data_IF_398624297718
#
_entry.id   IF_398624297718
#
_cell.length_a   1.000
_cell.length_b   1.000
_cell.length_c   1.000
_cell.angle_alpha   90.00
_cell.angle_beta   90.00
_cell.angle_gamma   90.00
#
_symmetry.space_group_name_H-M   'P 1'
#
loop_
_entity.id
_entity.type
_entity.pdbx_description
1 polymer ?
#
# COMPACT_ATOMS: atom_id res chain seq x y z
N UNK A 1 82.99 -0.71 -44.42
CA UNK A 1 82.27 -1.43 -42.67
C UNK A 1 80.99 -0.45 -42.74
N UNK A 2 79.62 -1.03 -42.61
CA UNK A 2 78.51 -0.76 -42.98
C UNK A 2 77.80 -1.30 -41.87
N UNK A 3 77.52 -0.76 -40.83
CA UNK A 3 77.14 -1.12 -39.62
C UNK A 3 75.34 -1.23 -39.53
N UNK A 4 74.50 -2.49 -39.60
CA UNK A 4 73.03 -2.62 -39.69
C UNK A 4 72.61 -2.46 -38.13
N UNK A 5 71.66 -1.62 -38.20
CA UNK A 5 71.07 -1.41 -37.14
C UNK A 5 70.05 -2.21 -37.27
N UNK A 6 69.34 -3.05 -36.26
CA UNK A 6 68.68 -4.13 -36.21
C UNK A 6 67.51 -3.52 -35.41
N UNK A 7 66.07 -3.28 -35.92
CA UNK A 7 64.82 -2.77 -35.05
C UNK A 7 64.23 -3.61 -34.97
N UNK A 8 64.00 -3.75 -33.33
CA UNK A 8 63.10 -4.52 -32.56
C UNK A 8 61.73 -4.40 -32.51
N UNK A 9 60.46 -4.82 -33.33
CA UNK A 9 59.49 -4.36 -33.15
C UNK A 9 58.89 -4.93 -31.74
N UNK A 10 58.39 -4.24 -30.93
CA UNK A 10 57.39 -4.45 -29.84
C UNK A 10 55.79 -4.36 -30.14
N UNK A 11 55.29 -5.94 -30.35
CA UNK A 11 54.07 -6.07 -30.45
C UNK A 11 53.35 -5.73 -29.28
N UNK A 12 52.71 -5.05 -29.05
CA UNK A 12 51.89 -5.05 -27.78
C UNK A 12 50.33 -5.21 -27.69
N UNK A 13 50.42 -6.11 -27.30
CA UNK A 13 49.22 -7.00 -27.52
C UNK A 13 47.63 -6.49 -26.73
N UNK A 14 47.12 -5.51 -27.13
CA UNK A 14 45.81 -5.26 -26.17
C UNK A 14 45.03 -6.33 -25.58
N UNK A 15 44.89 -6.54 -24.49
CA UNK A 15 44.05 -7.42 -24.24
C UNK A 15 42.44 -6.50 -24.28
N UNK A 16 41.47 -7.09 -24.84
CA UNK A 16 40.04 -6.22 -25.02
C UNK A 16 39.16 -7.83 -23.64
N UNK A 17 39.41 -6.98 -22.33
CA UNK A 17 38.50 -7.68 -21.49
C UNK A 17 37.29 -7.38 -21.72
N UNK A 18 36.46 -8.14 -21.90
CA UNK A 18 34.67 -8.06 -22.61
C UNK A 18 34.43 -8.10 -20.85
N UNK A 19 34.08 -6.89 -20.33
CA UNK A 19 33.39 -6.87 -19.25
C UNK A 19 31.46 -7.50 -19.28
N UNK A 20 31.72 -8.90 -19.08
CA UNK A 20 29.97 -9.47 -18.89
C UNK A 20 29.46 -8.75 -18.30
N UNK A 21 28.77 -7.27 -18.08
CA UNK A 21 27.96 -7.02 -17.34
C UNK A 21 26.52 -8.04 -17.48
N UNK A 22 26.44 -8.59 -16.69
CA UNK A 22 25.46 -9.60 -16.65
C UNK A 22 24.05 -8.59 -15.84
N UNK A 23 23.09 -8.34 -17.02
CA UNK A 23 22.24 -7.55 -16.69
C UNK A 23 21.38 -8.64 -15.92
N UNK A 24 21.61 -8.72 -14.58
CA UNK A 24 19.71 -9.22 -13.89
C UNK A 24 19.05 -8.27 -14.15
N UNK A 25 18.40 -8.80 -14.85
CA UNK A 25 16.65 -8.42 -15.33
C UNK A 25 16.06 -8.72 -13.96
N UNK A 26 15.59 -7.45 -13.21
CA UNK A 26 14.88 -7.84 -11.72
C UNK A 26 13.40 -8.80 -12.62
N UNK A 27 13.89 -9.47 -11.77
CA UNK A 27 12.38 -10.91 -12.31
C UNK A 27 10.98 -9.76 -12.02
N UNK A 28 10.04 -9.53 -13.33
CA UNK A 28 8.94 -8.55 -13.44
C UNK A 28 8.53 -9.22 -12.25
N UNK A 29 7.93 -8.78 -11.07
CA UNK A 29 6.93 -9.36 -9.98
C UNK A 29 5.64 -8.75 -10.34
N UNK A 30 4.68 -9.31 -10.88
CA UNK A 30 3.44 -9.70 -11.57
C UNK A 30 2.55 -9.74 -10.23
N UNK A 31 1.58 -8.88 -10.55
CA UNK A 31 0.35 -8.85 -9.48
C UNK A 31 -0.54 -10.15 -9.47
N UNK A 32 -0.75 -11.51 -8.46
CA UNK A 32 -1.04 -12.88 -8.71
C UNK A 32 -2.44 -12.87 -7.97
N UNK A 33 -3.09 -13.76 -7.90
CA UNK A 33 -4.52 -13.93 -7.32
C UNK A 33 -4.38 -14.37 -5.92
N UNK A 34 -2.68 -14.91 -5.66
CA UNK A 34 -2.74 -14.54 -3.81
C UNK A 34 -2.66 -13.17 -3.29
N UNK A 35 -2.25 -12.24 -4.15
CA UNK A 35 -2.29 -10.66 -4.13
C UNK A 35 -3.28 -10.16 -3.63
N UNK A 36 -4.23 -10.48 -4.98
CA UNK A 36 -5.37 -10.28 -4.46
C UNK A 36 -6.21 -10.41 -3.64
N UNK A 37 -5.87 -11.98 -3.12
CA UNK A 37 -6.77 -12.33 -1.86
C UNK A 37 -5.98 -11.21 -0.39
N UNK A 38 -4.39 -11.28 -0.14
CA UNK A 38 -4.10 -10.59 0.61
C UNK A 38 -4.39 -9.22 0.87
N UNK A 39 -4.73 -8.58 0.04
CA UNK A 39 -5.11 -7.18 -0.53
C UNK A 39 -6.72 -7.01 -0.40
N UNK A 40 -7.53 -8.39 -0.39
CA UNK A 40 -8.45 -8.33 0.50
C UNK A 40 -8.99 -8.59 2.17
N UNK A 41 -8.11 -9.33 2.15
CA UNK A 41 -8.06 -9.97 3.80
C UNK A 41 -7.31 -8.63 4.08
N UNK A 42 -6.24 -7.76 4.21
CA UNK A 42 -5.75 -6.58 4.51
C UNK A 42 -7.08 -5.23 5.07
N UNK A 43 -7.87 -5.63 3.92
CA UNK A 43 -8.99 -4.49 3.74
C UNK A 43 -10.04 -5.30 5.06
N UNK A 44 -10.38 -6.09 4.99
CA UNK A 44 -11.33 -6.94 5.90
C UNK A 44 -10.22 -7.10 7.92
N UNK A 45 -9.09 -7.24 7.56
CA UNK A 45 -8.94 -7.08 9.09
C UNK A 45 -9.15 -5.37 9.18
N UNK A 46 -9.03 -4.36 8.23
CA UNK A 46 -9.20 -3.21 8.66
C UNK A 46 -10.64 -2.69 9.05
N UNK A 47 -11.63 -3.33 8.26
CA UNK A 47 -13.01 -3.31 8.47
C UNK A 47 -13.08 -3.84 10.33
N UNK A 48 -12.66 -5.26 10.07
CA UNK A 48 -12.99 -6.24 11.32
C UNK A 48 -12.68 -5.19 12.77
N UNK A 49 -11.24 -4.51 12.81
CA UNK A 49 -10.53 -3.90 13.63
C UNK A 49 -11.16 -2.74 14.29
N UNK A 50 -11.59 -1.96 13.14
CA UNK A 50 -12.32 -0.72 13.41
C UNK A 50 -13.94 -0.88 14.26
N UNK A 51 -14.15 -1.71 13.50
CA UNK A 51 -15.79 -2.50 14.14
C UNK A 51 -15.82 -3.17 15.48
N UNK A 52 -14.62 -3.28 15.69
CA UNK A 52 -14.37 -3.97 17.36
C UNK A 52 -13.68 -3.13 17.84
N UNK A 53 -13.55 -1.86 17.32
CA UNK A 53 -12.59 -0.22 18.27
C UNK A 53 -11.27 -0.75 18.54
N UNK A 54 -10.43 -2.42 18.17
CA UNK A 54 -9.12 -2.15 18.13
C UNK A 54 -8.02 -1.56 17.30
N UNK A 55 -7.88 -0.33 18.05
CA UNK A 55 -6.74 0.85 17.39
C UNK A 55 -5.57 -0.12 17.15
N UNK A 56 -5.02 -1.11 18.06
CA UNK A 56 -3.75 -1.30 17.33
C UNK A 56 -3.99 -2.22 16.52
N UNK A 57 -4.80 -3.31 16.36
CA UNK A 57 -5.45 -3.73 15.37
C UNK A 57 -5.52 -2.81 13.93
N UNK A 58 -6.20 -1.90 14.21
CA UNK A 58 -6.16 -1.10 12.95
C UNK A 58 -5.13 -0.37 12.12
N UNK A 59 -4.36 -0.25 13.40
CA UNK A 59 -2.91 0.49 13.03
C UNK A 59 -2.23 0.13 12.44
N UNK A 60 -1.92 -1.62 12.62
CA UNK A 60 -1.25 -2.28 12.07
C UNK A 60 -1.28 -2.72 10.57
N UNK A 61 -2.59 -2.28 9.96
CA UNK A 61 -2.96 -2.82 8.74
C UNK A 61 -2.72 -1.68 7.68
N UNK A 62 -2.42 -0.28 8.46
CA UNK A 62 -2.16 1.21 7.73
C UNK A 62 -0.77 0.96 7.20
N UNK A 63 -0.23 1.48 6.23
CA UNK A 63 1.12 1.44 5.68
C UNK A 63 1.43 2.94 6.51
N UNK A 64 3.20 2.31 6.25
CA UNK A 64 4.11 3.22 7.11
C UNK A 64 5.26 3.26 6.09
N UNK A 65 5.68 5.08 6.33
CA UNK A 65 7.12 4.98 5.57
C UNK A 65 8.17 4.62 5.37
N UNK A 66 9.60 4.41 5.29
CA UNK A 66 10.43 4.12 6.10
C UNK A 66 11.13 5.31 7.23
N UNK A 67 12.17 5.11 7.61
CA UNK A 67 12.61 6.34 8.78
C UNK A 67 12.77 7.62 7.84
N UNK A 68 12.61 8.91 8.01
CA UNK A 68 12.81 10.23 7.31
C UNK A 68 11.48 10.26 6.45
N UNK A 69 10.87 9.88 5.77
CA UNK A 69 10.00 9.67 5.06
C UNK A 69 8.52 10.02 5.75
N UNK A 70 7.86 11.05 4.69
CA UNK A 70 5.96 11.36 5.52
C UNK A 70 5.38 9.74 5.19
N UNK A 71 4.83 9.30 6.50
CA UNK A 71 3.71 8.09 6.05
C UNK A 71 2.86 7.95 4.66
N UNK A 72 2.73 7.46 3.73
CA UNK A 72 1.78 7.26 2.66
C UNK A 72 0.37 7.44 3.12
N UNK A 73 0.08 6.90 4.44
CA UNK A 73 -1.00 6.91 4.82
C UNK A 73 -2.17 8.15 4.72
N UNK A 74 -3.68 7.83 3.78
CA UNK A 74 -3.96 9.32 4.18
C UNK A 74 -5.65 8.83 4.31
N UNK A 75 -6.96 10.01 5.06
CA UNK A 75 -7.90 9.35 4.82
C UNK A 75 -8.56 10.90 4.64
N UNK A 76 -9.77 10.69 3.39
CA UNK A 76 -10.30 11.90 2.65
C UNK A 76 -11.83 11.34 3.18
N UNK A 77 -12.87 12.09 4.02
CA UNK A 77 -14.11 11.64 3.80
C UNK A 77 -14.78 13.86 4.04
N UNK A 78 -15.25 13.73 2.94
CA UNK A 78 -15.77 15.23 2.88
C UNK A 78 -15.36 16.35 3.69
N UNK A 79 -15.55 17.03 4.30
CA UNK A 79 -14.69 17.84 5.22
C UNK A 79 -13.70 17.33 5.82
N UNK A 80 -13.31 16.26 6.36
CA UNK A 80 -12.20 15.43 6.72
C UNK A 80 -11.10 15.05 5.85
N UNK A 81 -9.83 15.46 6.53
CA UNK A 81 -8.47 15.13 5.77
C UNK A 81 -7.28 14.94 6.84
N UNK A 82 -7.19 13.61 6.82
CA UNK A 82 -6.11 13.48 7.79
C UNK A 82 -4.69 12.78 7.24
N UNK A 83 -3.54 13.49 7.07
CA UNK A 83 -2.66 12.35 6.50
C UNK A 83 -1.60 12.22 7.08
N UNK A 84 -0.82 11.20 6.92
CA UNK A 84 0.35 10.45 7.78
C UNK A 84 -0.64 9.55 8.82
N UNK A 85 -0.10 8.03 9.44
CA UNK A 85 -0.71 7.70 10.60
C UNK A 85 -1.02 8.16 11.63
N UNK A 86 0.10 8.80 12.22
CA UNK A 86 -0.50 9.55 13.60
C UNK A 86 -1.67 10.27 13.43
N UNK A 87 -1.72 11.29 12.68
CA UNK A 87 -3.47 12.02 12.31
C UNK A 87 -4.72 11.02 12.70
N UNK A 88 -4.31 10.45 11.84
CA UNK A 88 -5.16 9.11 11.50
C UNK A 88 -5.68 8.50 12.83
N UNK A 89 -4.58 7.53 12.86
CA UNK A 89 -4.98 6.80 14.19
C UNK A 89 -5.78 8.14 15.28
N UNK A 90 -5.01 9.20 15.49
CA UNK A 90 -5.75 9.87 16.53
C UNK A 90 -7.14 9.75 16.25
N UNK A 91 -7.51 10.51 15.47
CA UNK A 91 -8.77 10.59 14.26
C UNK A 91 -9.76 9.05 15.06
N UNK A 92 -8.90 8.53 14.03
CA UNK A 92 -9.67 6.67 15.04
C UNK A 92 -9.84 6.22 16.47
N UNK A 93 -8.78 7.02 17.35
CA UNK A 93 -9.04 7.00 18.80
C UNK A 93 -10.74 7.73 18.73
N UNK A 94 -10.82 8.73 18.74
CA UNK A 94 -12.20 9.51 19.05
C UNK A 94 -13.07 8.81 18.68
N UNK A 95 -13.06 8.53 17.19
CA UNK A 95 -14.35 8.00 16.84
C UNK A 95 -14.58 6.73 17.35
N UNK A 96 -13.71 5.91 18.11
CA UNK A 96 -14.14 4.68 18.97
C UNK A 96 -14.49 4.95 19.91
N UNK A 97 -14.50 6.06 20.73
CA UNK A 97 -15.38 6.28 21.73
C UNK A 97 -16.62 6.21 21.30
N UNK A 98 -17.28 6.63 19.91
CA UNK A 98 -18.43 6.25 19.87
C UNK A 98 -19.20 5.17 19.54
N UNK A 99 -20.50 5.42 18.69
CA UNK A 99 -20.62 4.34 18.07
C UNK A 99 -20.50 3.69 16.66
N UNK A 100 -19.45 2.89 16.18
CA UNK A 100 -18.81 3.04 15.08
C UNK A 100 -19.29 1.19 14.22
N UNK A 101 -19.57 0.89 13.38
CA UNK A 101 -19.78 -0.38 12.53
C UNK A 101 -19.41 -0.21 11.04
N UNK A 102 -18.43 -0.95 10.86
CA UNK A 102 -18.14 -1.32 9.14
C UNK A 102 -18.40 -2.56 9.36
N UNK A 103 -19.60 -2.33 7.91
CA UNK A 103 -20.17 -4.20 7.72
C UNK A 103 -19.75 -3.56 5.77
N UNK A 104 -18.57 -4.13 5.12
CA UNK A 104 -18.40 -5.00 3.98
C UNK A 104 -19.38 -5.50 3.09
N UNK A 105 -19.99 -5.21 2.13
CA UNK A 105 -20.50 -6.56 1.27
C UNK A 105 -19.54 -7.43 0.48
N UNK A 106 -18.85 -8.44 1.26
CA UNK A 106 -17.60 -9.28 1.21
C UNK A 106 -17.82 -9.60 -0.57
N UNK A 107 -18.78 -10.19 -0.72
CA UNK A 107 -19.13 -10.64 -2.50
C UNK A 107 -18.59 -9.62 -3.19
N UNK A 108 -18.75 -8.63 -3.09
CA UNK A 108 -18.92 -7.22 -3.83
C UNK A 108 -18.01 -6.83 -3.85
N UNK A 109 -16.90 -6.78 -3.18
CA UNK A 109 -15.23 -6.29 -3.39
C UNK A 109 -14.65 -6.76 -4.39
N UNK A 110 -14.21 -5.36 -5.23
CA UNK A 110 -13.44 -5.84 -6.02
C UNK A 110 -11.96 -5.16 -6.17
N UNK A 111 -11.10 -5.67 -6.52
CA UNK A 111 -9.38 -5.44 -6.43
C UNK A 111 -8.52 -5.60 -7.95
N UNK A 112 -8.38 -4.20 -7.93
CA UNK A 112 -8.11 -3.86 -9.17
C UNK A 112 -6.59 -3.46 -9.01
N UNK A 113 -5.61 -4.24 -9.66
CA UNK A 113 -4.35 -3.99 -9.87
C UNK A 113 -4.10 -2.42 -10.16
N UNK A 114 -3.02 -1.97 -9.68
CA UNK A 114 -2.61 -1.01 -10.72
C UNK A 114 -1.16 -0.81 -11.04
N UNK A 115 -0.02 -1.63 -10.18
CA UNK A 115 1.30 -2.41 -10.44
C UNK A 115 1.49 -3.77 -9.67
N UNK A 116 2.40 -4.50 -9.69
CA UNK A 116 2.71 -5.79 -8.89
C UNK A 116 2.76 -5.31 -7.39
N UNK A 117 2.61 -3.82 -6.90
CA UNK A 117 2.74 -3.70 -5.60
C UNK A 117 1.70 -2.58 -5.17
N UNK A 118 0.63 -2.03 -6.00
CA UNK A 118 0.07 -1.30 -5.84
C UNK A 118 -1.50 -1.65 -6.41
N UNK A 119 -2.29 -1.94 -5.59
CA UNK A 119 -4.15 -2.20 -5.81
C UNK A 119 -5.00 -1.00 -5.44
N UNK A 120 -5.95 -0.98 -5.96
CA UNK A 120 -7.34 -0.46 -5.72
C UNK A 120 -8.48 -1.26 -4.64
N UNK A 121 -9.09 -0.64 -4.31
CA UNK A 121 -10.13 -1.80 -3.36
C UNK A 121 -11.52 -0.68 -3.21
N UNK A 122 -12.49 -1.09 -3.83
CA UNK A 122 -13.63 -1.04 -3.70
C UNK A 122 -14.69 -1.51 -2.83
N UNK A 123 -15.57 -1.36 -1.88
CA UNK A 123 -16.13 -2.20 -1.13
C UNK A 123 -17.37 -1.31 -0.69
N UNK A 124 -18.34 -1.72 -1.64
CA UNK A 124 -19.82 -1.10 -0.87
C UNK A 124 -20.06 -1.92 0.39
N UNK A 125 -20.46 -1.15 1.70
CA UNK A 125 -20.08 -0.76 2.73
C UNK A 125 -21.16 -0.45 3.37
N UNK A 126 -21.73 -1.13 4.82
CA UNK A 126 -23.04 -0.14 5.17
C UNK A 126 -21.66 0.29 6.63
N UNK A 127 -22.02 1.44 7.14
CA UNK A 127 -21.32 1.95 7.84
C UNK A 127 -22.50 2.83 9.53
N UNK A 128 -22.32 2.77 10.03
CA UNK A 128 -23.01 2.88 11.28
C UNK A 128 -22.12 3.33 12.36
N UNK A 129 -22.35 5.00 12.71
CA UNK A 129 -21.91 5.60 13.71
C UNK A 129 -22.54 7.02 14.35
N UNK A 130 -22.51 7.15 15.52
CA UNK A 130 -22.71 8.34 16.28
C UNK A 130 -22.42 8.28 17.88
N UNK A 131 -22.62 9.50 18.10
CA UNK A 131 -21.75 9.27 19.42
C UNK A 131 -22.26 8.79 20.59
N UNK A 132 -23.77 7.93 20.24
CA UNK A 132 -23.85 7.24 20.89
C UNK A 132 -25.14 6.76 20.26
N UNK A 133 -25.32 4.82 21.13
CA UNK A 133 -26.54 4.13 20.91
C UNK A 133 -28.14 4.92 19.82
N UNK A 134 -28.32 5.74 21.23
CA UNK A 134 -29.65 6.63 20.21
C UNK A 134 -29.34 7.50 19.07
N UNK A 135 -28.30 7.73 19.01
CA UNK A 135 -27.83 8.76 18.07
C UNK A 135 -26.94 7.99 16.71
N UNK A 136 -26.81 6.89 16.60
CA UNK A 136 -26.09 6.09 15.61
C UNK A 136 -26.93 6.17 14.35
N UNK A 137 -26.56 6.07 13.31
CA UNK A 137 -27.31 6.04 11.85
C UNK A 137 -26.26 5.23 11.05
N UNK A 138 -26.94 3.79 10.22
CA UNK A 138 -26.74 3.22 9.40
C UNK A 138 -26.87 4.07 7.97
N UNK A 139 -25.85 4.16 6.96
CA UNK A 139 -25.68 4.20 5.80
C UNK A 139 -24.94 3.90 4.78
N UNK A 140 -25.20 3.48 3.58
CA UNK A 140 -24.46 3.10 2.65
C UNK A 140 -23.48 3.48 2.23
N UNK A 141 -21.91 3.29 1.85
CA UNK A 141 -21.05 3.93 1.21
C UNK A 141 -20.36 3.21 0.41
N UNK A 142 -19.47 3.29 -0.90
CA UNK A 142 -18.72 3.00 -1.51
C UNK A 142 -17.23 3.03 -0.63
N UNK A 143 -16.61 2.32 0.07
CA UNK A 143 -15.52 2.51 0.45
C UNK A 143 -14.52 2.54 -0.57
N UNK A 144 -13.56 3.30 -1.06
CA UNK A 144 -12.45 3.28 -1.85
C UNK A 144 -11.43 3.64 -0.60
N UNK A 145 -10.16 2.61 -1.57
CA UNK A 145 -9.01 2.40 -0.62
C UNK A 145 -7.64 2.24 -1.92
N UNK A 146 -6.54 2.46 -1.20
CA UNK A 146 -5.53 2.17 -2.29
C UNK A 146 -4.70 0.81 -0.99
N UNK A 147 -3.93 -0.20 -1.55
CA UNK A 147 -3.16 -0.83 -0.75
C UNK A 147 -2.04 -0.88 -1.46
N UNK A 148 -1.18 -0.62 -0.69
CA UNK A 148 0.49 -0.65 -1.44
C UNK A 148 1.38 -2.07 -0.92
N UNK A 149 1.99 -2.88 -1.26
CA UNK A 149 3.28 -4.02 -1.01
C UNK A 149 3.91 -3.04 -0.46
N UNK A 150 4.54 -3.73 1.08
CA UNK A 150 5.40 -3.37 1.92
C UNK A 150 6.14 -4.98 2.30
N UNK A 151 7.46 -4.19 2.73
CA UNK A 151 8.43 -5.14 3.15
C UNK A 151 7.55 -6.38 4.41
N UNK A 152 6.71 -6.01 5.13
CA UNK A 152 5.50 -6.40 5.74
C UNK A 152 4.37 -6.93 5.34
N UNK A 153 4.32 -7.43 4.09
CA UNK A 153 3.16 -7.44 3.15
C UNK A 153 2.10 -6.32 3.16
N UNK A 154 1.16 -6.64 2.32
CA UNK A 154 -0.05 -5.33 1.94
C UNK A 154 -0.40 -4.57 2.95
N UNK A 155 -0.66 -3.10 2.76
CA UNK A 155 -0.96 -1.76 3.70
C UNK A 155 -1.82 -1.26 3.19
N UNK A 156 -2.87 -0.99 3.98
CA UNK A 156 -3.89 0.48 3.19
C UNK A 156 -2.87 1.51 3.50
N UNK A 157 -2.47 2.68 2.24
CA UNK A 157 -2.26 3.99 2.21
C UNK A 157 -3.09 5.07 1.49
N UNK A 158 -4.25 4.39 1.48
CA UNK A 158 -5.69 5.86 1.39
C UNK A 158 -6.94 4.92 1.89
N UNK A 159 -7.92 5.46 2.13
CA UNK A 159 -9.40 5.23 3.08
C UNK A 159 -10.18 6.80 2.57
N UNK A 160 -11.06 6.59 1.36
CA UNK A 160 -12.02 7.27 0.82
C UNK A 160 -13.33 6.73 0.89
N UNK A 161 -14.16 6.86 1.98
CA UNK A 161 -15.76 6.62 2.25
C UNK A 161 -16.16 7.43 1.41
N UNK A 162 -17.31 7.50 0.20
CA UNK A 162 -18.05 7.82 -0.38
C UNK A 162 -19.11 7.45 0.08
N UNK A 163 -20.18 8.18 0.63
CA UNK A 163 -21.33 8.10 0.56
C UNK A 163 -21.84 7.54 -0.84
N UNK A 164 -22.72 6.39 -0.70
CA UNK A 164 -23.61 5.86 -1.34
C UNK A 164 -25.19 6.57 -1.66
N UNK A 165 -25.97 6.97 -2.47
CA UNK A 165 -26.94 6.93 -2.89
C UNK A 165 -28.05 5.52 -2.81
#
# INVERSE_FOLDING_TARGET
>A
MRTQKTFASLIAAVILGAAHLSAHAAAIHEFTDKDRQEVKDVFLRQAAAATAHDIVAFESVLASAPIDQPDPVALVARAYQFWGKPALVAHFKETFKGVWKFEPNVESIKIIPLTADVAQVYAPTQITGGASEASAKTAPFLVYEVAVRTAEGWRIAAIVPLPAQ
#
